data_IF_427310475029
#
_entry.id   IF_427310475029
#
_cell.length_a   1.000
_cell.length_b   1.000
_cell.length_c   1.000
_cell.angle_alpha   90.00
_cell.angle_beta   90.00
_cell.angle_gamma   90.00
#
_symmetry.space_group_name_H-M   'P 1'
#
loop_
_entity.id
_entity.type
_entity.pdbx_description
1 polymer ?
#
# COMPACT_ATOMS: atom_id res chain seq x y z
N UNK A 1 56.08 -9.47 -7.02
CA UNK A 1 55.13 -9.49 -5.79
C UNK A 1 54.35 -10.81 -6.53
N UNK A 2 54.03 -11.94 -5.21
CA UNK A 2 53.64 -13.46 -5.94
C UNK A 2 52.18 -13.64 -6.24
N UNK A 3 51.42 -13.80 -6.70
CA UNK A 3 50.16 -13.58 -6.72
C UNK A 3 49.72 -14.83 -5.77
N UNK A 4 49.09 -14.37 -4.45
CA UNK A 4 47.96 -15.44 -3.50
C UNK A 4 47.02 -15.84 -4.58
N UNK A 5 47.47 -17.00 -4.39
CA UNK A 5 46.18 -18.29 -5.44
C UNK A 5 45.04 -18.04 -4.33
N UNK A 6 44.15 -17.35 -4.47
CA UNK A 6 42.74 -17.49 -4.06
C UNK A 6 42.24 -18.68 -3.81
N UNK A 7 42.46 -19.43 -4.82
CA UNK A 7 42.18 -21.03 -4.95
C UNK A 7 42.62 -22.10 -3.89
N UNK A 8 43.70 -21.99 -3.57
CA UNK A 8 44.67 -22.45 -2.69
C UNK A 8 44.13 -22.27 -1.30
N UNK A 9 44.50 -20.82 -1.30
CA UNK A 9 43.63 -20.36 0.07
C UNK A 9 42.32 -20.69 0.39
N UNK A 10 41.48 -20.78 -0.42
CA UNK A 10 40.08 -21.02 -0.19
C UNK A 10 39.89 -22.36 0.34
N UNK A 11 41.01 -23.87 -0.38
CA UNK A 11 40.71 -24.76 -0.03
C UNK A 11 41.61 -25.54 0.76
N UNK A 12 42.11 -24.73 2.08
CA UNK A 12 42.76 -24.80 2.73
C UNK A 12 41.89 -23.93 4.03
N UNK A 13 41.71 -22.90 4.20
CA UNK A 13 41.42 -22.15 5.03
C UNK A 13 39.82 -22.48 5.15
N UNK A 14 39.30 -23.02 6.60
CA UNK A 14 37.90 -22.87 7.00
C UNK A 14 36.80 -21.27 6.82
N UNK A 15 36.02 -21.21 5.59
CA UNK A 15 35.64 -19.90 5.61
C UNK A 15 34.62 -20.00 7.24
N UNK A 16 34.88 -18.67 7.77
CA UNK A 16 33.73 -18.34 9.16
C UNK A 16 32.56 -17.48 8.15
N UNK A 17 31.43 -18.68 8.06
CA UNK A 17 30.17 -18.08 7.62
C UNK A 17 29.32 -17.28 8.67
N UNK A 18 28.91 -16.04 8.26
CA UNK A 18 27.93 -15.98 9.13
C UNK A 18 26.63 -16.36 8.92
N UNK A 19 25.80 -16.71 9.95
CA UNK A 19 24.90 -17.67 10.55
C UNK A 19 23.41 -16.97 9.79
N UNK A 20 23.37 -15.79 9.94
CA UNK A 20 22.66 -14.83 9.48
C UNK A 20 22.91 -14.64 7.94
N UNK A 21 21.44 -14.79 7.12
CA UNK A 21 21.43 -14.12 5.83
C UNK A 21 20.58 -12.74 5.66
N UNK A 22 21.77 -11.95 5.17
CA UNK A 22 21.36 -10.20 5.61
C UNK A 22 20.60 -10.09 4.00
N UNK A 23 19.20 -9.25 4.17
CA UNK A 23 18.57 -8.98 3.48
C UNK A 23 18.88 -7.91 2.78
N UNK A 24 19.78 -7.62 1.66
CA UNK A 24 20.23 -6.71 1.02
C UNK A 24 18.90 -5.86 -0.15
N UNK A 25 18.00 -6.85 -0.46
CA UNK A 25 16.59 -6.40 -1.18
C UNK A 25 15.39 -5.87 -0.29
N UNK A 26 15.30 -6.19 0.72
CA UNK A 26 14.25 -4.77 1.78
C UNK A 26 13.58 -3.83 1.03
N UNK A 27 12.41 -4.27 0.56
CA UNK A 27 11.95 -2.66 0.63
C UNK A 27 10.74 -2.41 2.05
N UNK A 28 10.71 -1.07 2.20
CA UNK A 28 9.53 -0.83 3.23
C UNK A 28 8.03 -0.69 2.32
N UNK A 29 7.21 -1.78 2.60
CA UNK A 29 5.77 -1.97 2.19
C UNK A 29 5.18 -0.99 2.75
N UNK A 30 5.05 0.33 2.72
CA UNK A 30 4.69 1.46 3.99
C UNK A 30 2.84 1.40 3.97
N UNK A 31 2.43 0.97 3.01
CA UNK A 31 1.06 0.95 2.45
C UNK A 31 0.34 -0.05 3.12
N UNK A 32 1.33 -1.44 2.85
CA UNK A 32 0.47 -2.80 3.34
C UNK A 32 0.62 -2.97 5.05
N UNK A 33 1.60 -2.40 5.41
CA UNK A 33 2.29 -2.22 7.02
C UNK A 33 0.90 -1.45 7.54
N UNK A 34 0.59 -0.09 7.17
CA UNK A 34 0.05 0.45 7.55
C UNK A 34 -1.62 -0.19 7.28
N UNK A 35 -2.22 -0.67 6.70
CA UNK A 35 -3.79 -1.28 6.17
C UNK A 35 -3.10 -2.41 7.54
N UNK A 36 -2.52 -2.98 7.67
CA UNK A 36 -2.24 -4.21 8.58
C UNK A 36 -2.05 -3.86 9.91
N UNK A 37 -1.65 -2.79 10.31
CA UNK A 37 -0.97 -1.92 12.04
C UNK A 37 -2.67 -1.74 12.22
N UNK A 38 -3.41 -0.99 11.40
CA UNK A 38 -4.52 0.34 11.67
C UNK A 38 -6.12 -0.77 11.28
N UNK A 39 -6.07 -2.06 11.39
CA UNK A 39 -7.26 -2.68 10.82
C UNK A 39 -7.88 -2.81 9.64
N UNK A 40 -7.48 -2.11 8.52
CA UNK A 40 -7.54 -2.45 7.48
C UNK A 40 -8.13 -3.58 6.69
N UNK A 41 -7.36 -4.25 6.96
CA UNK A 41 -6.93 -5.61 6.41
C UNK A 41 -8.39 -6.25 7.26
N UNK A 42 -9.33 -6.99 6.12
CA UNK A 42 -10.33 -7.90 6.39
C UNK A 42 -10.38 -9.36 6.36
N UNK A 43 -10.30 -10.69 7.21
CA UNK A 43 -10.43 -11.98 6.37
C UNK A 43 -11.92 -11.81 6.36
N UNK A 44 -11.77 -13.20 5.01
CA UNK A 44 -13.00 -13.52 4.50
C UNK A 44 -13.05 -15.04 4.00
N UNK A 45 -14.19 -16.07 4.29
CA UNK A 45 -14.20 -17.38 3.91
C UNK A 45 -14.82 -17.32 2.62
N UNK A 46 -14.00 -17.10 1.61
CA UNK A 46 -14.67 -17.39 0.30
C UNK A 46 -15.77 -15.68 -0.20
N UNK A 47 -16.37 -16.80 -1.81
CA UNK A 47 -17.14 -15.88 -1.98
C UNK A 47 -17.01 -15.25 -3.39
N UNK A 48 -17.85 -15.32 -4.24
CA UNK A 48 -17.71 -14.98 -5.59
C UNK A 48 -17.14 -13.61 -6.12
N UNK A 49 -17.21 -12.76 -5.22
CA UNK A 49 -16.39 -11.28 -5.82
C UNK A 49 -17.42 -10.67 -3.88
N UNK A 50 -16.73 -9.45 -3.68
CA UNK A 50 -16.69 -8.92 -2.59
C UNK A 50 -17.86 -7.60 -3.24
N UNK A 51 -18.99 -7.83 -2.16
CA UNK A 51 -19.86 -7.00 -2.32
C UNK A 51 -19.91 -6.07 -1.43
N UNK A 52 -20.02 -4.44 -1.62
CA UNK A 52 -20.15 -3.47 -0.62
C UNK A 52 -21.03 -2.22 -1.02
N UNK A 53 -22.20 -2.85 -0.26
CA UNK A 53 -23.34 -1.65 -0.55
C UNK A 53 -22.75 -0.18 -0.03
N UNK A 54 -23.48 0.64 -1.18
CA UNK A 54 -23.08 2.09 -0.96
C UNK A 54 -24.43 3.14 -0.32
N UNK A 55 -24.56 3.84 0.25
CA UNK A 55 -25.62 4.71 0.16
C UNK A 55 -25.03 6.58 -0.67
N UNK A 56 -25.44 6.62 -1.67
CA UNK A 56 -25.35 7.78 -2.40
C UNK A 56 -26.39 9.25 -2.20
N UNK A 57 -27.23 8.48 -2.06
CA UNK A 57 -28.66 9.87 -1.94
C UNK A 57 -29.46 10.01 -0.76
N UNK A 58 -29.22 11.32 -0.66
CA UNK A 58 -30.04 11.63 -0.01
C UNK A 58 -31.80 11.84 -0.19
N UNK A 59 -32.72 11.36 0.76
CA UNK A 59 -34.01 11.48 0.38
C UNK A 59 -34.55 12.99 0.41
N UNK A 60 -35.13 13.47 -1.15
CA UNK A 60 -35.36 14.77 -0.93
C UNK A 60 -36.96 15.23 -0.79
N UNK A 61 -37.45 14.25 -0.16
CA UNK A 61 -39.15 13.98 0.15
C UNK A 61 -38.97 14.64 1.90
N UNK A 62 -38.08 15.41 1.55
CA UNK A 62 -37.78 15.89 3.70
C UNK A 62 -38.43 17.41 3.37
N UNK A 63 -39.53 17.94 4.49
CA UNK A 63 -39.94 18.74 3.82
C UNK A 63 -40.68 19.32 5.29
N UNK A 64 -40.73 20.66 5.37
CA UNK A 64 -41.36 21.08 6.72
C UNK A 64 -42.83 21.38 6.30
N UNK A 65 -43.97 20.82 7.17
CA UNK A 65 -45.17 20.68 6.91
C UNK A 65 -46.35 21.33 7.81
N UNK A 66 -47.61 22.09 7.53
CA UNK A 66 -48.79 22.83 8.51
C UNK A 66 -49.28 21.97 8.07
N UNK A 67 -50.07 21.69 8.96
CA UNK A 67 -51.87 20.70 9.23
C UNK A 67 -52.26 20.81 8.06
N UNK A 68 -52.31 21.29 7.07
CA UNK A 68 -53.15 20.57 5.67
C UNK A 68 -52.21 20.54 4.52
N UNK A 69 -51.05 20.70 4.36
CA UNK A 69 -49.98 20.65 3.33
C UNK A 69 -50.05 19.06 2.76
N UNK A 70 -50.00 19.06 1.83
CA UNK A 70 -49.40 17.69 0.69
C UNK A 70 -48.34 17.65 0.98
N UNK A 71 -48.10 16.45 1.40
CA UNK A 71 -46.78 15.39 1.69
C UNK A 71 -46.23 14.97 0.66
N UNK A 72 -45.02 15.12 0.10
CA UNK A 72 -44.14 14.26 -0.96
C UNK A 72 -44.22 12.77 -0.50
N UNK A 73 -44.20 12.36 -1.51
CA UNK A 73 -44.23 10.39 -1.11
C UNK A 73 -43.17 9.86 -1.85
N UNK A 74 -42.92 10.39 -3.04
CA UNK A 74 -41.93 10.44 -4.20
C UNK A 74 -41.18 9.31 -4.14
N UNK A 75 -40.96 7.96 -4.75
CA UNK A 75 -40.12 6.67 -4.43
C UNK A 75 -38.73 7.44 -4.50
N UNK A 76 -37.37 7.35 -3.54
CA UNK A 76 -36.89 7.48 -4.02
C UNK A 76 -35.40 6.33 -4.22
N UNK A 77 -34.25 6.67 -4.81
CA UNK A 77 -33.77 5.40 -5.19
C UNK A 77 -32.23 6.27 -4.39
N UNK A 78 -31.49 5.88 -3.27
CA UNK A 78 -30.59 6.46 -2.58
C UNK A 78 -28.81 4.94 -2.70
N UNK A 79 -29.43 3.59 -2.82
CA UNK A 79 -28.55 2.74 -2.66
C UNK A 79 -28.16 2.85 -4.00
N UNK A 80 -26.47 1.69 -3.91
CA UNK A 80 -26.00 1.18 -5.02
C UNK A 80 -24.97 0.32 -4.49
N UNK A 81 -24.39 -0.80 -5.29
CA UNK A 81 -23.76 -1.74 -4.89
C UNK A 81 -22.27 -1.75 -5.94
N UNK A 82 -21.39 -1.55 -5.38
CA UNK A 82 -19.89 -1.49 -5.87
C UNK A 82 -19.31 -3.78 -5.77
N UNK A 83 -18.95 -3.96 -6.37
CA UNK A 83 -18.16 -4.88 -6.66
C UNK A 83 -16.93 -4.92 -7.28
N UNK A 84 -15.90 -5.76 -6.37
CA UNK A 84 -14.79 -6.28 -6.38
C UNK A 84 -14.40 -7.81 -6.69
N UNK A 85 -13.48 -8.05 -7.73
CA UNK A 85 -12.96 -9.59 -7.86
C UNK A 85 -11.83 -9.67 -7.15
N UNK A 86 -11.99 -10.67 -6.72
CA UNK A 86 -10.85 -11.27 -5.73
C UNK A 86 -10.21 -11.52 -6.99
N UNK A 87 -8.15 -10.81 -6.84
CA UNK A 87 -7.48 -11.26 -7.52
C UNK A 87 -6.37 -11.92 -6.63
N UNK A 88 -5.41 -13.24 -7.37
CA UNK A 88 -5.04 -14.19 -6.72
C UNK A 88 -3.65 -13.46 -7.41
N UNK A 89 -2.03 -14.25 -6.49
CA UNK A 89 -0.84 -13.44 -7.23
C UNK A 89 -0.15 -14.94 -6.48
N UNK A 90 0.90 -15.51 -7.25
CA UNK A 90 1.50 -16.67 -7.13
C UNK A 90 2.83 -16.62 -6.92
N UNK A 91 3.85 -17.47 -5.93
CA UNK A 91 5.08 -17.38 -6.65
C UNK A 91 5.42 -18.38 -6.22
N UNK A 92 6.27 -19.00 -7.46
CA UNK A 92 6.81 -20.53 -7.25
C UNK A 92 8.77 -20.47 -6.87
N UNK A 93 8.52 -21.60 -5.53
CA UNK A 93 9.82 -21.39 -4.82
C UNK A 93 10.03 -23.37 -5.62
N UNK A 94 11.27 -23.50 -6.45
CA UNK A 94 11.45 -24.18 -6.95
C UNK A 94 13.22 -24.90 -6.19
N UNK A 95 13.21 -26.03 -6.28
CA UNK A 95 14.26 -26.70 -5.96
C UNK A 95 14.84 -27.78 -6.27
N UNK A 96 16.04 -27.71 -6.68
CA UNK A 96 16.93 -29.40 -7.35
C UNK A 96 16.96 -30.41 -5.94
N UNK A 97 16.58 -31.51 -6.36
CA UNK A 97 17.21 -32.64 -5.81
C UNK A 97 19.46 -32.56 -5.34
N UNK A 98 19.44 -32.01 -6.13
CA UNK A 98 20.74 -31.88 -5.84
C UNK A 98 21.37 -30.90 -4.84
N UNK A 99 20.34 -29.39 -5.08
CA UNK A 99 20.73 -29.16 -4.20
C UNK A 99 20.57 -29.24 -2.58
N UNK A 100 19.43 -30.01 -2.39
CA UNK A 100 18.96 -31.04 -1.29
C UNK A 100 20.15 -31.59 -0.76
N UNK A 101 20.28 -32.46 -1.13
CA UNK A 101 21.83 -33.72 -1.00
C UNK A 101 22.50 -32.65 -0.51
N UNK A 102 23.66 -31.71 -1.21
CA UNK A 102 24.05 -30.33 -1.45
C UNK A 102 24.01 -30.13 0.08
N UNK A 103 22.81 -29.15 0.61
CA UNK A 103 22.84 -28.83 1.38
C UNK A 103 22.18 -29.38 2.61
N UNK A 104 22.93 -30.25 3.21
CA UNK A 104 22.06 -31.74 4.13
C UNK A 104 23.32 -31.60 5.21
N UNK A 105 23.13 -32.28 6.24
CA UNK A 105 23.86 -32.61 7.33
C UNK A 105 24.54 -31.78 8.57
N UNK A 106 25.50 -32.01 8.32
CA UNK A 106 26.71 -30.88 9.44
C UNK A 106 27.28 -29.95 8.57
N UNK A 107 27.33 -30.16 7.82
CA UNK A 107 28.17 -29.33 6.11
C UNK A 107 26.62 -28.09 5.84
N UNK A 108 25.53 -27.86 6.38
CA UNK A 108 24.59 -27.04 6.08
C UNK A 108 25.12 -25.86 6.87
N UNK A 109 25.39 -24.62 6.30
CA UNK A 109 25.16 -23.56 6.90
C UNK A 109 24.23 -22.31 7.34
N UNK A 110 23.12 -22.87 6.14
CA UNK A 110 21.79 -22.34 5.73
C UNK A 110 21.00 -22.95 5.66
N UNK A 111 19.73 -22.88 6.14
CA UNK A 111 18.65 -23.97 5.33
C UNK A 111 18.21 -23.19 4.31
N UNK A 112 18.98 -23.78 2.50
CA UNK A 112 18.48 -22.56 1.59
C UNK A 112 17.01 -22.95 1.43
N UNK A 113 16.02 -23.79 1.91
CA UNK A 113 14.27 -23.79 1.27
C UNK A 113 14.04 -22.70 2.05
N UNK A 114 14.07 -22.76 3.66
CA UNK A 114 14.03 -21.07 3.97
C UNK A 114 14.10 -20.13 3.77
N UNK A 115 15.59 -20.15 3.59
CA UNK A 115 15.65 -19.00 2.34
C UNK A 115 15.30 -17.96 1.11
N UNK A 116 14.70 -19.29 0.36
CA UNK A 116 14.37 -19.30 -1.06
C UNK A 116 12.94 -19.20 -0.31
N UNK A 117 12.05 -19.44 0.26
CA UNK A 117 10.55 -19.23 1.08
C UNK A 117 10.89 -17.67 1.34
N UNK A 118 11.80 -17.33 2.10
CA UNK A 118 11.35 -16.14 2.57
C UNK A 118 11.57 -15.02 1.47
N UNK A 119 12.71 -15.27 0.51
CA UNK A 119 12.85 -14.31 -0.47
C UNK A 119 11.59 -14.12 -1.24
N UNK A 120 10.54 -15.76 -1.73
CA UNK A 120 9.56 -15.59 -2.46
C UNK A 120 8.64 -14.53 -1.87
N UNK A 121 8.37 -14.86 -0.05
CA UNK A 121 7.37 -13.85 0.49
C UNK A 121 7.94 -12.70 0.33
N UNK A 122 8.65 -12.08 0.67
CA UNK A 122 9.52 -10.82 0.14
C UNK A 122 8.60 -10.54 -1.07
N UNK A 123 9.20 -10.99 -2.53
CA UNK A 123 9.09 -10.70 -3.40
C UNK A 123 7.38 -10.94 -3.74
N UNK A 124 6.52 -11.32 -3.45
CA UNK A 124 5.25 -11.60 -3.20
C UNK A 124 4.47 -10.39 -2.69
N UNK A 125 5.02 -9.46 -1.79
CA UNK A 125 4.90 -8.49 -0.48
C UNK A 125 4.61 -7.56 -1.01
N UNK A 126 5.96 -7.35 -2.32
CA UNK A 126 6.59 -6.47 -2.49
C UNK A 126 5.75 -6.23 -4.31
N UNK A 127 5.05 -6.80 -5.17
CA UNK A 127 4.45 -7.01 -5.98
C UNK A 127 3.04 -6.17 -5.39
N UNK A 128 2.30 -7.05 -4.19
CA UNK A 128 0.91 -7.14 -3.53
C UNK A 128 1.13 -5.21 -3.03
N UNK A 129 2.45 -5.01 -2.53
CA UNK A 129 2.61 -3.53 -2.54
C UNK A 129 2.57 -2.26 -3.55
N UNK A 130 3.21 -2.64 -4.56
CA UNK A 130 3.11 -1.83 -6.15
C UNK A 130 1.95 -2.08 -6.34
N UNK A 131 0.97 -2.46 -6.38
CA UNK A 131 0.19 -2.82 -7.32
C UNK A 131 -1.11 -2.08 -6.16
N UNK A 132 -0.93 -2.21 -5.04
CA UNK A 132 -1.67 -1.34 -4.05
C UNK A 132 -1.48 0.06 -4.40
N UNK A 133 -0.47 0.81 -4.92
CA UNK A 133 -0.09 1.67 -5.01
C UNK A 133 -0.57 2.22 -6.49
N UNK A 134 0.10 1.28 -8.16
CA UNK A 134 -0.03 1.55 -9.10
C UNK A 134 -1.30 1.18 -9.73
N UNK A 135 -1.65 0.00 -9.20
CA UNK A 135 -2.57 -0.89 -10.06
C UNK A 135 -3.09 -1.01 -11.60
N UNK A 136 -1.50 -1.44 -11.96
CA UNK A 136 -1.72 -1.38 -13.47
C UNK A 136 -2.14 -2.94 -14.25
N UNK A 137 -1.88 -3.42 -13.47
CA UNK A 137 -2.07 -5.23 -14.38
C UNK A 137 -3.40 -5.38 -14.00
N UNK A 138 -3.96 -5.55 -15.12
CA UNK A 138 -5.57 -5.85 -15.47
C UNK A 138 -5.78 -7.11 -14.32
N UNK A 139 -4.89 -8.48 -13.95
CA UNK A 139 -5.36 -8.84 -12.83
C UNK A 139 -4.73 -8.76 -12.12
N UNK A 140 -4.55 -7.99 -11.62
CA UNK A 140 -3.77 -7.29 -10.11
C UNK A 140 -5.19 -6.70 -9.07
N UNK A 141 -4.38 -6.42 -7.81
CA UNK A 141 -4.94 -5.60 -7.26
C UNK A 141 -5.18 -4.34 -7.99
N UNK A 142 -6.81 -3.43 -7.55
CA UNK A 142 -7.33 -1.97 -7.88
C UNK A 142 -6.22 -1.41 -7.15
N UNK A 143 -5.17 -0.63 -7.46
CA UNK A 143 -4.33 0.60 -6.29
C UNK A 143 -4.70 1.40 -6.77
N UNK A 144 -4.39 2.26 -5.26
CA UNK A 144 -4.63 3.62 -4.99
C UNK A 144 -4.78 4.75 -6.70
N UNK A 145 -3.82 4.57 -7.15
CA UNK A 145 -4.03 5.12 -8.44
C UNK A 145 -5.47 5.27 -8.96
N UNK A 146 -5.78 4.17 -9.41
CA UNK A 146 -6.92 3.88 -9.98
C UNK A 146 -8.22 4.61 -8.74
N UNK A 147 -8.38 4.61 -8.00
CA UNK A 147 -9.39 4.54 -6.49
C UNK A 147 -9.28 6.13 -6.82
N UNK A 148 -8.43 6.69 -6.71
CA UNK A 148 -8.35 8.02 -6.42
C UNK A 148 -9.06 9.34 -7.43
N UNK A 149 -8.25 9.00 -8.49
CA UNK A 149 -8.65 9.09 -10.34
C UNK A 149 -10.27 9.68 -10.13
N UNK A 150 -11.02 10.56 -10.70
CA UNK A 150 -11.90 11.02 -10.92
C UNK A 150 -12.99 10.75 -11.72
N UNK A 151 -12.27 9.27 -13.25
CA UNK A 151 -13.03 9.33 -14.35
C UNK A 151 -13.03 7.88 -14.29
N UNK A 152 -11.99 7.16 -13.29
CA UNK A 152 -12.01 5.60 -13.59
C UNK A 152 -13.71 4.95 -12.93
N UNK A 153 -13.64 3.50 -13.53
CA UNK A 153 -14.50 2.69 -13.26
C UNK A 153 -13.87 1.75 -12.19
N UNK A 154 -14.63 2.07 -10.78
CA UNK A 154 -13.88 1.17 -9.65
C UNK A 154 -15.30 0.61 -8.71
N UNK A 155 -15.57 -0.69 -8.48
CA UNK A 155 -16.41 -1.62 -8.51
C UNK A 155 -17.45 -1.25 -9.28
N UNK A 156 -17.50 -1.67 -10.57
CA UNK A 156 -18.35 -2.14 -11.66
C UNK A 156 -19.32 -0.14 -11.58
N UNK A 157 -18.57 0.45 -11.06
CA UNK A 157 -19.42 2.34 -10.51
C UNK A 157 -18.31 2.70 -11.70
N UNK A 158 -18.76 3.87 -12.81
CA UNK A 158 -18.24 5.20 -13.33
C UNK A 158 -18.15 6.12 -12.59
N UNK A 159 -16.80 6.50 -12.13
CA UNK A 159 -16.75 8.05 -11.87
C UNK A 159 -16.72 9.18 -12.83
N UNK A 160 -17.14 9.16 -14.16
CA UNK A 160 -17.57 10.01 -15.05
C UNK A 160 -18.74 9.84 -15.27
N UNK A 161 -19.57 8.83 -15.37
CA UNK A 161 -21.06 9.05 -14.77
C UNK A 161 -21.91 9.81 -14.18
N UNK A 162 -20.91 8.93 -12.70
CA UNK A 162 -21.87 9.09 -11.26
C UNK A 162 -21.01 10.09 -10.69
N UNK A 163 -21.37 10.95 -10.45
CA UNK A 163 -19.76 12.61 -9.88
C UNK A 163 -19.92 12.32 -8.06
N UNK A 164 -20.73 11.20 -7.67
CA UNK A 164 -21.02 11.08 -6.03
C UNK A 164 -19.47 9.53 -5.47
N UNK A 165 -19.23 9.31 -6.70
CA UNK A 165 -18.28 8.24 -7.16
C UNK A 165 -16.81 8.71 -7.67
N UNK A 166 -16.50 10.00 -7.11
CA UNK A 166 -15.00 10.60 -7.74
C UNK A 166 -14.23 10.93 -6.49
N UNK A 167 -13.02 9.94 -6.76
CA UNK A 167 -12.13 10.34 -5.82
C UNK A 167 -11.44 11.95 -6.07
N UNK A 168 -10.58 12.22 -5.50
CA UNK A 168 -10.13 13.46 -5.55
C UNK A 168 -8.97 13.60 -6.18
N UNK A 169 -8.86 14.25 -7.41
CA UNK A 169 -7.35 14.53 -7.73
C UNK A 169 -6.80 15.76 -8.25
N UNK A 170 -5.41 16.10 -7.61
CA UNK A 170 -5.39 18.05 -7.84
C UNK A 170 -4.02 17.25 -8.77
N UNK A 171 -4.13 17.90 -9.71
CA UNK A 171 -2.95 18.03 -11.04
C UNK A 171 -2.59 19.06 -10.90
N UNK A 172 -1.09 19.35 -10.66
CA UNK A 172 -0.94 20.80 -10.36
C UNK A 172 0.42 21.11 -11.30
N UNK A 173 0.55 22.10 -12.09
CA UNK A 173 1.31 22.36 -13.30
C UNK A 173 2.82 23.24 -12.07
N UNK A 174 2.65 22.87 -10.63
CA UNK A 174 3.71 23.81 -9.78
C UNK A 174 4.38 22.52 -8.61
N UNK A 175 5.18 23.43 -8.01
CA UNK A 175 5.92 22.38 -6.94
C UNK A 175 4.34 22.40 -5.77
N UNK A 176 4.80 21.56 -5.19
CA UNK A 176 3.85 21.04 -4.12
C UNK A 176 4.22 21.78 -3.48
N UNK A 177 3.07 22.20 -2.36
CA UNK A 177 3.00 23.11 -1.56
C UNK A 177 2.30 23.25 -0.33
N UNK A 178 2.15 23.14 1.07
CA UNK A 178 1.32 22.98 1.63
C UNK A 178 -0.10 23.82 1.59
N UNK A 179 -0.27 24.90 1.10
CA UNK A 179 -1.44 25.17 0.87
C UNK A 179 -2.39 23.79 0.28
N UNK A 180 -1.85 23.58 -1.18
CA UNK A 180 -2.78 22.39 -1.83
C UNK A 180 -2.69 21.08 -1.30
N UNK A 181 -1.38 20.64 -0.51
CA UNK A 181 -1.88 19.62 0.63
C UNK A 181 -2.83 19.83 1.67
N UNK A 182 -3.43 20.84 1.89
CA UNK A 182 -4.67 20.99 2.76
C UNK A 182 -5.94 21.32 1.76
N UNK A 183 -5.61 21.61 0.39
CA UNK A 183 -7.07 21.82 -0.38
C UNK A 183 -7.14 20.72 -0.21
N UNK A 184 -6.63 19.37 -0.63
CA UNK A 184 -6.42 17.97 -0.89
C UNK A 184 -7.14 17.12 0.61
N UNK A 185 -6.15 17.51 1.20
CA UNK A 185 -6.55 16.79 2.64
C UNK A 185 -8.39 17.50 2.99
N UNK A 186 -8.39 18.69 2.86
CA UNK A 186 -10.31 18.96 3.31
C UNK A 186 -10.94 18.19 2.02
N UNK A 187 -10.83 18.08 0.90
CA UNK A 187 -11.58 17.87 -0.31
C UNK A 187 -11.84 16.13 0.17
N UNK A 188 -10.30 15.30 1.02
CA UNK A 188 -10.76 13.93 1.33
C UNK A 188 -11.46 14.31 2.36
N UNK A 189 -11.79 14.94 3.37
CA UNK A 189 -12.81 15.02 4.84
C UNK A 189 -13.77 15.88 4.34
N UNK A 190 -13.98 16.20 3.42
CA UNK A 190 -15.41 16.80 3.04
C UNK A 190 -16.37 15.60 2.94
N UNK A 191 -17.59 15.95 4.12
CA UNK A 191 -18.64 15.08 4.06
C UNK A 191 -18.27 13.77 4.48
N UNK A 192 -17.44 13.20 5.11
CA UNK A 192 -17.10 11.98 5.77
C UNK A 192 -17.54 11.63 6.87
N UNK A 193 -18.27 12.73 7.43
CA UNK A 193 -18.83 12.02 8.88
C UNK A 193 -17.70 12.17 9.73
N UNK A 194 -16.85 13.23 9.65
CA UNK A 194 -15.79 12.90 10.82
C UNK A 194 -14.12 12.21 10.49
N UNK A 195 -14.26 11.24 9.49
CA UNK A 195 -13.38 10.36 8.99
C UNK A 195 -12.13 11.14 8.81
N UNK A 196 -10.86 11.30 9.14
CA UNK A 196 -9.64 11.69 9.04
C UNK A 196 -8.73 11.32 8.08
N UNK A 197 -7.80 11.65 6.91
CA UNK A 197 -6.64 11.31 6.74
C UNK A 197 -5.77 10.60 7.82
N UNK A 198 -5.48 9.50 7.22
CA UNK A 198 -4.83 8.70 8.39
C UNK A 198 -3.24 8.45 7.98
N UNK A 199 -3.01 8.86 6.53
CA UNK A 199 -1.51 8.33 6.06
C UNK A 199 -1.50 9.07 4.93
N UNK A 200 -0.09 10.01 4.84
CA UNK A 200 0.09 10.48 3.62
C UNK A 200 1.26 9.67 2.94
N UNK A 201 1.39 9.27 1.69
CA UNK A 201 2.18 8.76 1.00
C UNK A 201 2.95 8.83 -0.26
N UNK A 202 3.90 9.21 -0.34
CA UNK A 202 4.87 10.27 -1.61
C UNK A 202 5.91 9.55 -1.73
N UNK A 203 6.44 10.02 -3.16
CA UNK A 203 7.65 9.76 -3.51
C UNK A 203 8.88 10.15 -2.52
N UNK A 204 10.21 9.67 -2.61
CA UNK A 204 11.34 10.41 -2.34
C UNK A 204 11.47 11.46 -2.61
N UNK A 205 11.54 12.08 -3.67
CA UNK A 205 11.55 12.79 -4.22
C UNK A 205 10.54 14.12 -3.93
N UNK A 206 9.40 14.14 -3.37
CA UNK A 206 8.49 14.74 -3.02
C UNK A 206 8.83 15.06 -1.41
N UNK A 207 9.21 13.87 -0.97
CA UNK A 207 9.20 13.93 0.67
C UNK A 207 10.47 15.19 1.14
N UNK A 208 11.33 14.92 0.24
CA UNK A 208 12.78 16.11 -0.12
C UNK A 208 12.56 17.38 0.05
N UNK A 209 11.54 17.63 -1.29
CA UNK A 209 11.15 18.59 -1.45
C UNK A 209 10.13 19.49 -0.17
N UNK A 210 9.41 18.62 0.48
CA UNK A 210 8.49 18.77 1.72
C UNK A 210 9.68 19.21 2.79
N UNK A 211 10.61 17.96 3.20
CA UNK A 211 11.45 18.66 4.00
C UNK A 211 12.21 19.92 4.10
N UNK A 212 12.83 20.07 2.45
CA UNK A 212 13.25 21.58 2.50
C UNK A 212 12.46 22.91 2.46
N UNK A 213 10.94 22.38 2.61
CA UNK A 213 10.23 23.69 2.90
C UNK A 213 9.98 23.90 3.69
N UNK A 214 10.11 22.88 4.63
CA UNK A 214 9.94 22.91 6.41
C UNK A 214 11.31 23.86 6.75
N UNK A 215 12.48 23.48 6.46
CA UNK A 215 13.57 23.88 7.01
C UNK A 215 13.91 25.10 6.93
N UNK A 216 13.01 25.80 5.41
CA UNK A 216 13.59 27.02 4.89
C UNK A 216 12.60 27.96 5.82
N UNK A 217 11.34 27.21 6.48
CA UNK A 217 10.60 27.86 7.40
C UNK A 217 10.37 28.42 8.94
N UNK A 218 11.62 27.14 9.31
CA UNK A 218 11.95 26.60 10.46
C UNK A 218 13.16 27.68 10.70
N UNK A 219 13.01 28.50 11.05
CA UNK A 219 14.55 28.96 11.68
C UNK A 219 14.68 28.36 13.15
N UNK A 220 15.61 27.44 13.04
CA UNK A 220 16.35 26.76 14.34
C UNK A 220 16.54 27.57 15.34
N UNK A 221 15.03 27.91 16.39
CA UNK A 221 15.47 28.39 17.88
C UNK A 221 16.25 27.80 18.38
N UNK A 222 17.29 27.42 18.96
CA UNK A 222 18.55 26.48 19.82
C UNK A 222 18.04 26.99 21.43
N UNK A 223 16.94 27.64 21.61
CA UNK A 223 16.55 27.49 22.70
C UNK A 223 15.17 26.61 23.03
N UNK A 224 14.65 26.00 22.12
CA UNK A 224 13.44 25.30 21.98
C UNK A 224 13.95 24.09 22.40
N UNK A 225 15.13 23.62 21.80
CA UNK A 225 16.15 22.41 22.30
C UNK A 225 16.44 21.74 23.28
N UNK A 226 16.29 23.00 24.13
CA UNK A 226 17.07 22.63 25.69
C UNK A 226 15.70 22.29 26.51
N UNK A 227 14.79 21.90 26.50
CA UNK A 227 13.31 21.64 26.64
C UNK A 227 13.09 19.94 26.31
N UNK A 228 12.50 19.30 27.69
CA UNK A 228 12.43 17.70 27.33
C UNK A 228 11.32 17.35 26.24
N UNK A 229 10.60 18.54 25.63
CA UNK A 229 9.58 18.25 24.92
C UNK A 229 10.54 18.33 23.41
N UNK A 230 11.42 19.72 22.93
CA UNK A 230 12.06 19.72 22.02
C UNK A 230 12.75 18.95 21.68
N UNK A 231 13.68 18.14 22.95
CA UNK A 231 14.71 16.54 22.20
C UNK A 231 14.09 15.38 21.89
N UNK A 232 12.40 15.20 22.30
CA UNK A 232 11.63 14.41 21.46
C UNK A 232 11.17 15.29 20.35
N UNK A 233 10.78 16.34 20.38
CA UNK A 233 10.51 16.43 18.96
C UNK A 233 11.73 16.86 17.69
N UNK A 234 12.90 17.05 18.17
CA UNK A 234 14.53 16.45 17.13
C UNK A 234 14.37 15.28 17.31
N UNK A 235 14.36 14.52 18.19
CA UNK A 235 14.52 12.74 17.80
C UNK A 235 13.62 12.45 16.61
N UNK A 236 11.95 12.42 17.12
CA UNK A 236 11.03 12.48 15.67
C UNK A 236 11.23 13.24 14.85
N UNK A 237 12.01 14.49 14.64
CA UNK A 237 11.82 14.82 13.51
C UNK A 237 13.12 14.91 12.30
N UNK A 238 13.60 13.49 12.64
CA UNK A 238 14.42 13.13 11.53
C UNK A 238 14.44 11.90 10.99
N UNK A 239 13.00 10.97 11.60
CA UNK A 239 12.30 10.13 11.20
C UNK A 239 11.04 10.25 10.58
N UNK A 240 10.24 11.06 10.92
CA UNK A 240 8.73 10.97 10.26
C UNK A 240 8.20 12.92 10.50
N UNK A 241 7.75 13.08 9.14
CA UNK A 241 7.64 14.30 8.79
C UNK A 241 6.18 14.13 8.68
N UNK A 242 5.44 15.14 9.66
CA UNK A 242 3.89 15.01 9.89
C UNK A 242 3.80 16.39 9.69
N UNK A 243 2.34 16.27 8.70
CA UNK A 243 1.33 17.09 8.16
C UNK A 243 0.27 17.51 8.76
N UNK A 244 0.04 19.01 9.50
CA UNK A 244 -1.37 18.75 10.66
C UNK A 244 -1.64 17.24 11.41
N UNK A 245 -0.95 16.75 11.95
CA UNK A 245 -0.84 15.44 12.97
C UNK A 245 -1.18 14.65 12.15
N UNK A 246 -0.84 14.20 10.74
CA UNK A 246 -0.88 12.99 9.41
C UNK A 246 0.59 12.91 9.81
N UNK A 247 1.18 11.41 9.65
CA UNK A 247 2.29 11.05 9.19
C UNK A 247 2.25 11.00 7.56
N UNK A 248 3.67 11.77 7.09
CA UNK A 248 3.91 11.71 5.92
C UNK A 248 5.36 10.63 5.73
N UNK A 249 5.21 9.82 4.51
CA UNK A 249 6.05 8.75 4.76
C UNK A 249 6.33 8.75 3.26
N UNK A 250 7.46 8.40 2.34
CA UNK A 250 7.63 7.95 1.28
C UNK A 250 7.91 6.46 1.27
N UNK A 251 7.46 5.87 0.38
CA UNK A 251 6.60 4.52 -0.34
C UNK A 251 8.45 4.39 -1.82
N UNK A 252 8.91 3.34 -1.55
CA UNK A 252 10.21 3.13 -3.24
C UNK A 252 9.08 2.83 -4.48
N UNK A 253 8.10 2.23 -3.91
CA UNK A 253 7.11 1.97 -5.02
C UNK A 253 6.34 2.74 -5.85
N UNK A 254 6.20 3.85 -4.95
CA UNK A 254 5.57 5.74 -5.95
C UNK A 254 6.15 6.02 -7.17
N UNK A 255 5.65 5.80 -7.86
CA UNK A 255 5.71 7.33 -8.79
C UNK A 255 6.33 8.65 -8.20
N UNK A 256 7.54 9.03 -8.98
CA UNK A 256 8.25 10.21 -8.79
C UNK A 256 7.81 11.64 -8.37
N UNK A 257 6.32 11.75 -8.91
CA UNK A 257 5.74 12.68 -8.88
C UNK A 257 4.44 12.80 -8.37
N UNK A 258 4.13 11.73 -7.71
CA UNK A 258 3.18 11.67 -6.97
C UNK A 258 2.39 11.39 -5.22
N UNK A 259 1.66 11.67 -4.72
CA UNK A 259 1.70 12.04 -2.91
C UNK A 259 -0.38 11.33 -3.10
N UNK A 260 0.08 10.47 -2.25
CA UNK A 260 -1.60 10.08 -2.29
C UNK A 260 -1.91 9.72 -0.96
N UNK A 261 -3.41 10.53 -0.39
CA UNK A 261 -3.66 10.69 1.10
C UNK A 261 -5.03 9.54 1.04
N UNK A 262 -4.32 8.88 2.41
CA UNK A 262 -4.86 7.49 2.47
C UNK A 262 -6.36 7.48 3.79
N UNK A 263 -7.37 7.24 3.95
CA UNK A 263 -8.11 7.28 4.72
C UNK A 263 -8.33 5.45 5.18
N UNK A 264 -7.62 5.07 6.38
CA UNK A 264 -7.81 4.05 7.09
C UNK A 264 -8.80 3.07 7.10
N UNK A 265 -10.09 4.08 7.32
CA UNK A 265 -11.47 3.73 7.41
C UNK A 265 -12.20 3.10 6.18
N UNK A 266 -11.73 3.73 5.19
CA UNK A 266 -12.69 3.53 3.76
C UNK A 266 -12.11 2.88 2.59
N UNK A 267 -10.55 2.73 3.03
CA UNK A 267 -9.65 1.88 2.18
C UNK A 267 -9.06 0.98 2.76
N UNK A 268 -9.45 -0.41 2.13
CA UNK A 268 -9.41 -1.81 2.69
C UNK A 268 -8.88 -3.12 1.86
N UNK A 269 -8.20 -3.60 2.68
CA UNK A 269 -7.92 -4.88 1.78
C UNK A 269 -8.40 -6.30 2.57
N UNK A 270 -9.17 -6.53 1.31
CA UNK A 270 -9.98 -7.83 1.68
C UNK A 270 -8.90 -8.84 1.18
N UNK A 271 -8.52 -10.10 2.16
CA UNK A 271 -7.95 -11.18 2.32
C UNK A 271 -8.32 -12.67 2.17
N UNK A 272 -8.42 -13.44 1.40
CA UNK A 272 -9.26 -14.67 1.40
C UNK A 272 -8.40 -15.41 2.45
N UNK A 273 -8.82 -15.95 3.26
CA UNK A 273 -8.28 -17.04 4.48
C UNK A 273 -7.48 -18.12 4.13
N UNK A 274 -7.85 -18.99 3.01
CA UNK A 274 -7.59 -20.33 2.47
C UNK A 274 -6.46 -19.49 1.49
N UNK A 275 -6.26 -18.68 1.37
CA UNK A 275 -5.12 -17.83 0.34
C UNK A 275 -4.42 -16.82 0.76
N UNK A 276 -4.34 -16.83 2.47
CA UNK A 276 -2.97 -16.06 2.80
C UNK A 276 -1.82 -16.11 2.88
N UNK A 277 -1.14 -16.12 1.82
CA UNK A 277 0.18 -16.61 1.68
C UNK A 277 0.10 -18.05 2.04
N UNK A 278 -0.81 -18.96 1.42
CA UNK A 278 -1.00 -20.30 1.91
C UNK A 278 -0.27 -21.00 0.43
N UNK A 279 0.63 -22.39 1.65
CA UNK A 279 1.81 -22.75 0.54
C UNK A 279 0.21 -23.43 0.20
N UNK A 280 0.81 -24.28 -1.79
CA UNK A 280 0.60 -25.52 -1.97
C UNK A 280 1.13 -25.94 -2.06
N UNK A 281 0.39 -27.69 -2.25
CA UNK A 281 1.43 -28.92 -1.97
C UNK A 281 2.20 -29.07 -3.06
N UNK A 282 3.84 -29.59 -2.93
CA UNK A 282 4.79 -29.86 -3.57
C UNK A 282 4.38 -30.92 -5.18
N UNK A 283 4.59 -29.69 -5.99
CA UNK A 283 4.31 -30.56 -7.13
C UNK A 283 5.79 -31.35 -7.77
N UNK A 284 6.15 -32.00 -8.34
CA UNK A 284 6.89 -32.97 -9.03
C UNK A 284 6.94 -33.24 -10.64
N UNK A 285 7.67 -32.21 -11.67
CA UNK A 285 7.59 -32.69 -12.70
C UNK A 285 7.85 -34.28 -12.98
N UNK A 286 7.34 -35.07 -13.98
CA UNK A 286 7.66 -36.23 -13.68
C UNK A 286 8.91 -36.68 -14.91
N UNK A 287 9.30 -35.56 -15.49
CA UNK A 287 10.56 -35.55 -16.35
C UNK A 287 11.58 -34.99 -15.44
N UNK A 288 11.36 -34.07 -14.32
CA UNK A 288 12.87 -33.26 -13.62
C UNK A 288 12.99 -33.67 -12.38
N UNK A 289 14.12 -33.45 -11.99
CA UNK A 289 14.02 -34.08 -10.19
C UNK A 289 14.36 -32.71 -9.68
N UNK A 290 12.88 -32.03 -9.69
CA UNK A 290 12.68 -30.71 -9.36
C UNK A 290 11.37 -30.48 -8.26
N UNK A 291 11.54 -30.16 -7.10
CA UNK A 291 10.65 -30.24 -6.35
C UNK A 291 9.54 -28.63 -6.45
N UNK A 292 9.09 -28.02 -6.85
CA UNK A 292 7.99 -26.90 -6.67
C UNK A 292 7.02 -26.67 -5.65
N UNK A 293 7.39 -25.42 -4.99
CA UNK A 293 6.39 -25.46 -4.29
C UNK A 293 5.40 -24.07 -4.59
N UNK A 294 4.42 -23.94 -4.73
CA UNK A 294 3.80 -22.39 -4.71
C UNK A 294 3.52 -21.98 -3.66
N UNK A 295 3.18 -20.58 -3.54
CA UNK A 295 2.75 -19.88 -2.38
C UNK A 295 1.91 -18.92 -2.93
N UNK A 296 0.02 -18.98 -2.44
CA UNK A 296 -0.59 -17.96 -3.10
C UNK A 296 -0.97 -17.32 -2.01
N UNK A 297 -1.47 -15.83 -2.49
CA UNK A 297 -2.27 -14.95 -2.04
C UNK A 297 -3.50 -14.47 -2.63
N UNK A 298 -4.37 -14.21 -1.94
CA UNK A 298 -6.23 -14.45 -2.38
C UNK A 298 -6.31 -13.15 -2.29
N UNK A 299 -6.45 -11.83 -2.77
CA UNK A 299 -7.17 -10.60 -2.06
C UNK A 299 -8.34 -9.53 -2.55
N UNK A 300 -8.55 -8.70 -2.44
CA UNK A 300 -9.11 -7.50 -3.04
C UNK A 300 -9.05 -6.15 -2.51
N UNK A 301 -8.54 -5.20 -3.16
CA UNK A 301 -8.08 -3.86 -2.63
C UNK A 301 -10.01 -3.28 -3.00
N UNK A 302 -10.35 -2.74 -1.85
CA UNK A 302 -11.80 -1.76 -2.19
C UNK A 302 -11.96 -0.60 -1.17
N UNK A 303 -12.23 0.03 -1.70
CA UNK A 303 -13.03 1.25 -0.97
C UNK A 303 -14.79 1.19 -0.60
N UNK A 304 -14.99 2.10 0.34
CA UNK A 304 -16.50 2.37 0.46
C UNK A 304 -16.67 3.82 0.11
N UNK A 305 -15.73 4.45 0.14
CA UNK A 305 -16.27 5.89 -0.53
C UNK A 305 -14.84 6.63 -1.05
N UNK A 306 -15.22 6.59 -2.43
CA UNK A 306 -13.81 6.69 -3.22
C UNK A 306 -13.23 8.67 -2.87
N UNK A 307 -14.38 8.93 -2.66
CA UNK A 307 -14.25 10.92 -2.09
C UNK A 307 -13.28 11.01 -1.23
N UNK A 308 -13.33 9.80 0.11
CA UNK A 308 -12.05 9.86 0.83
C UNK A 308 -10.52 9.49 0.96
N UNK A 309 -10.37 9.32 -0.49
CA UNK A 309 -9.15 9.46 -1.05
C UNK A 309 -8.56 10.13 -2.02
N UNK A 310 -7.38 10.69 -1.93
CA UNK A 310 -7.05 11.86 -2.46
C UNK A 310 -5.25 11.49 -2.98
N UNK A 311 -5.39 12.02 -4.22
CA UNK A 311 -4.11 12.17 -5.21
C UNK A 311 -3.68 13.18 -5.45
N UNK A 312 -2.59 13.76 -5.48
CA UNK A 312 -1.45 15.42 -5.96
C UNK A 312 -0.28 14.74 -6.82
N UNK A 313 -0.43 15.34 -7.87
CA UNK A 313 0.18 14.95 -8.66
C UNK A 313 1.30 15.95 -9.12
N UNK A 314 2.65 16.18 -9.05
CA UNK A 314 3.50 17.77 -9.31
C UNK A 314 3.74 17.41 -10.95
N UNK A 315 3.55 17.80 -11.87
CA UNK A 315 3.94 17.87 -13.18
C UNK A 315 4.78 18.80 -12.87
N UNK A 316 5.99 18.18 -14.06
CA UNK A 316 7.10 19.28 -14.03
C UNK A 316 6.93 19.89 -15.46
N UNK A 317 6.93 21.33 -15.23
CA UNK A 317 7.19 21.89 -15.97
C UNK A 317 8.33 21.42 -17.61
N UNK A 318 7.46 20.89 -18.67
CA UNK A 318 8.63 20.42 -19.34
C UNK A 318 9.58 21.36 -20.04
#
# INVERSE_FOLDING_TARGET
>A
MADINLGQLAATTLQKYQPKLVDNIYKKHVILNHLKANGGTVMYNGGRQLVVPLMYGTNSTVQTFDGTDTLDTTYQEGIDVATYDWKFYNVAVAFTMVDKIKNKGKEQVLSLLKAKIKQAELALSEKINTDLISGSDAKGLVGLLTMSDATSTVGGISGTTYSWWRGNIDSKAVTVSFSDMRAVKNSCMNGNGGSKVSLIVTSQAIYQKLFALLTATYQFNPTQAATKEGKRLAEASFEMLEFEGIPVVYDEAMAADDMFFINKDNYKLGILEDANFAVIDKSQPSDQHVSIQHIVFGGAAYTDRRASLGQMTEKKSA
#
